data_IF_914288026272
#
_entry.id   IF_914288026272
#
_cell.length_a   1.000
_cell.length_b   1.000
_cell.length_c   1.000
_cell.angle_alpha   90.00
_cell.angle_beta   90.00
_cell.angle_gamma   90.00
#
_symmetry.space_group_name_H-M   'P 1'
#
loop_
_entity.id
_entity.type
_entity.pdbx_description
1 polymer ?
#
# COMPACT_ATOMS: atom_id res chain seq x y z
N UNK A 1 8.93 0.38 -30.91
CA UNK A 1 8.58 1.36 -30.24
C UNK A 1 7.06 1.05 -29.79
N UNK A 2 6.64 1.04 -30.77
CA UNK A 2 4.60 0.97 -30.51
C UNK A 2 4.49 -0.37 -29.24
N UNK A 3 5.35 -1.64 -29.33
CA UNK A 3 5.16 -2.64 -28.19
C UNK A 3 4.86 -2.26 -26.73
N UNK A 4 5.86 -0.95 -26.65
CA UNK A 4 6.30 -0.58 -25.38
C UNK A 4 5.30 -0.09 -24.56
N UNK A 5 4.51 1.14 -25.79
CA UNK A 5 3.22 1.22 -25.51
C UNK A 5 2.18 1.01 -25.24
N UNK A 6 1.87 -0.02 -25.90
CA UNK A 6 0.62 -1.15 -25.72
C UNK A 6 1.01 -1.52 -24.32
N UNK A 7 2.46 -2.85 -24.22
CA UNK A 7 2.16 -2.77 -23.37
C UNK A 7 2.35 -2.17 -21.71
N UNK A 8 2.41 -0.69 -21.73
CA UNK A 8 2.32 0.11 -20.36
C UNK A 8 0.93 0.25 -20.30
N UNK A 9 -0.06 0.35 -21.81
CA UNK A 9 -1.71 0.78 -21.51
C UNK A 9 -2.25 -0.31 -20.68
N UNK A 10 -1.80 -1.70 -21.30
CA UNK A 10 -1.95 -3.19 -20.73
C UNK A 10 -1.84 -2.99 -19.16
N UNK A 11 -0.75 -2.90 -18.95
CA UNK A 11 -0.33 -2.76 -17.79
C UNK A 11 -0.86 -1.75 -16.48
N UNK A 12 -1.25 -0.67 -16.94
CA UNK A 12 -1.81 0.47 -16.63
C UNK A 12 -3.29 0.57 -16.39
N UNK A 13 -3.84 -0.69 -17.38
CA UNK A 13 -5.62 -0.98 -17.42
C UNK A 13 -5.69 -2.04 -16.55
N UNK A 14 -5.10 -2.91 -16.46
CA UNK A 14 -4.50 -3.85 -15.58
C UNK A 14 -4.72 -4.13 -14.30
N UNK A 15 -3.84 -3.15 -14.01
CA UNK A 15 -3.93 -2.08 -12.76
C UNK A 15 -5.03 -1.88 -12.05
N UNK A 16 -5.71 -0.58 -12.78
CA UNK A 16 -7.12 -0.35 -12.59
C UNK A 16 -7.97 -1.68 -12.38
N UNK A 17 -8.10 -2.39 -13.25
CA UNK A 17 -8.89 -3.36 -12.82
C UNK A 17 -8.96 -4.39 -11.81
N UNK A 18 -7.73 -4.42 -11.54
CA UNK A 18 -7.65 -5.78 -11.02
C UNK A 18 -7.68 -4.48 -9.10
N UNK A 19 -7.67 -3.25 -9.11
CA UNK A 19 -7.72 -2.18 -7.78
C UNK A 19 -9.30 -2.30 -7.93
N UNK A 20 -10.33 -2.05 -9.16
CA UNK A 20 -11.41 -2.14 -8.67
C UNK A 20 -12.15 -2.91 -8.39
N UNK A 21 -11.77 -4.73 -8.72
CA UNK A 21 -12.14 -5.67 -7.89
C UNK A 21 -11.88 -5.97 -6.47
N UNK A 22 -10.70 -5.55 -6.14
CA UNK A 22 -10.24 -5.26 -4.58
C UNK A 22 -11.13 -4.20 -4.13
N UNK A 23 -11.46 -3.03 -4.44
CA UNK A 23 -11.58 -1.98 -3.87
C UNK A 23 -13.09 -2.33 -3.21
N UNK A 24 -14.07 -2.96 -3.64
CA UNK A 24 -15.47 -3.20 -2.71
C UNK A 24 -14.84 -3.76 -1.24
N UNK A 25 -14.01 -4.83 -1.14
CA UNK A 25 -13.69 -5.80 0.06
C UNK A 25 -12.73 -5.03 0.40
N UNK A 26 -11.67 -3.78 0.63
CA UNK A 26 -11.19 -3.06 1.28
C UNK A 26 -11.97 -1.98 1.42
N UNK A 27 -13.25 -1.58 1.20
CA UNK A 27 -14.07 -1.11 1.74
C UNK A 27 -14.90 -1.68 3.15
N UNK A 28 -15.27 -2.89 2.57
CA UNK A 28 -16.06 -3.83 4.05
C UNK A 28 -14.62 -3.86 4.89
N UNK A 29 -13.87 -3.94 4.62
CA UNK A 29 -12.13 -4.25 5.59
C UNK A 29 -12.36 -2.49 6.51
N UNK A 30 -12.70 -1.62 6.03
CA UNK A 30 -12.88 -0.09 6.85
C UNK A 30 -13.72 -0.12 8.29
N UNK A 31 -14.16 -1.24 8.21
CA UNK A 31 -15.78 -1.30 9.18
C UNK A 31 -15.32 -2.25 10.38
N UNK A 32 -14.02 -2.87 10.68
CA UNK A 32 -13.56 -3.60 11.46
C UNK A 32 -12.34 -3.01 12.23
N UNK A 33 -12.56 -1.50 12.38
CA UNK A 33 -11.75 -0.64 12.89
C UNK A 33 -10.53 -0.43 12.24
N UNK A 34 -9.60 0.63 12.80
CA UNK A 34 -8.22 0.82 12.66
C UNK A 34 -7.14 -0.57 12.41
N UNK A 35 -7.39 -1.20 13.53
CA UNK A 35 -6.22 -2.09 13.53
C UNK A 35 -6.44 -3.58 12.37
N UNK A 36 -7.62 -4.33 12.73
CA UNK A 36 -8.15 -5.10 12.38
C UNK A 36 -8.26 -4.84 10.91
N UNK A 37 -9.31 -3.58 10.33
CA UNK A 37 -9.84 -3.09 9.14
C UNK A 37 -8.27 -3.35 8.73
N UNK A 38 -7.41 -1.88 9.08
CA UNK A 38 -6.03 -1.97 8.25
C UNK A 38 -5.00 -3.26 8.10
N UNK A 39 -5.30 -4.35 9.18
CA UNK A 39 -4.48 -5.42 8.83
C UNK A 39 -5.27 -5.94 7.57
N UNK A 40 -6.54 -6.05 7.30
CA UNK A 40 -7.11 -6.22 6.23
C UNK A 40 -6.71 -6.01 4.86
N UNK A 41 -7.00 -4.32 4.99
CA UNK A 41 -6.24 -3.69 3.86
C UNK A 41 -5.37 -3.77 3.34
N UNK A 42 -4.12 -3.86 4.42
CA UNK A 42 -2.83 -4.68 4.07
C UNK A 42 -2.30 -5.91 3.44
N UNK A 43 -3.41 -6.90 3.40
CA UNK A 43 -3.36 -8.12 3.13
C UNK A 43 -3.80 -8.14 1.68
N UNK A 44 -5.26 -7.59 1.62
CA UNK A 44 -5.56 -7.00 0.15
C UNK A 44 -4.87 -6.61 -0.77
N UNK A 45 -4.27 -5.64 -0.33
CA UNK A 45 -2.96 -4.62 -1.34
C UNK A 45 -2.10 -5.50 -1.54
N UNK A 46 -1.68 -6.56 -0.70
CA UNK A 46 -0.56 -8.19 -1.00
C UNK A 46 -1.34 -8.53 -2.31
N UNK A 47 -2.44 -9.10 -2.15
CA UNK A 47 -3.53 -9.81 -2.90
C UNK A 47 -3.67 -9.14 -4.25
N UNK A 48 -3.67 -7.71 -4.29
CA UNK A 48 -3.78 -6.95 -5.66
C UNK A 48 -2.48 -7.01 -5.93
N UNK A 49 -1.31 -7.09 -5.92
CA UNK A 49 -0.28 -6.69 -6.28
C UNK A 49 -0.21 -8.32 -6.09
N UNK A 50 0.00 -9.25 -6.22
CA UNK A 50 0.25 -10.76 -6.77
C UNK A 50 -0.45 -10.50 -7.91
N UNK A 51 -1.86 -10.46 -8.03
CA UNK A 51 -2.90 -10.67 -9.33
C UNK A 51 -1.95 -10.05 -10.40
N UNK A 52 -2.17 -8.30 -9.76
CA UNK A 52 -1.49 -7.44 -11.02
C UNK A 52 -0.06 -7.87 -11.43
N UNK A 53 1.19 -8.24 -10.79
CA UNK A 53 1.97 -8.70 -11.32
C UNK A 53 2.26 -10.05 -12.09
N UNK A 54 1.13 -10.53 -11.81
CA UNK A 54 0.64 -12.28 -12.91
C UNK A 54 0.22 -12.05 -13.72
N UNK A 55 -0.75 -10.56 -14.01
CA UNK A 55 -1.06 -10.44 -15.40
C UNK A 55 -0.14 -9.69 -16.14
N UNK A 56 0.88 -8.58 -15.79
CA UNK A 56 1.66 -8.37 -16.66
C UNK A 56 3.23 -9.38 -16.27
N UNK A 57 3.13 -10.20 -16.41
CA UNK A 57 4.15 -11.10 -16.67
C UNK A 57 5.56 -10.51 -15.36
N UNK A 58 5.37 -10.28 -14.68
CA UNK A 58 6.68 -9.60 -13.48
C UNK A 58 6.46 -10.58 -12.62
N UNK A 59 7.95 -11.63 -12.62
CA UNK A 59 8.13 -12.07 -11.42
C UNK A 59 9.17 -11.59 -10.49
N UNK A 60 9.02 -11.38 -9.51
CA UNK A 60 10.06 -11.00 -8.28
C UNK A 60 9.71 -11.81 -7.18
N UNK A 61 11.67 -11.87 -7.03
CA UNK A 61 11.61 -12.69 -5.71
C UNK A 61 12.54 -11.75 -4.66
N UNK A 62 11.95 -12.29 -3.09
CA UNK A 62 12.22 -11.54 -1.99
C UNK A 62 13.61 -12.72 -1.66
N UNK A 63 14.72 -11.46 -1.31
CA UNK A 63 16.03 -12.25 -0.98
C UNK A 63 16.01 -11.15 0.14
N UNK A 64 16.10 -11.88 1.76
CA UNK A 64 16.17 -11.50 3.49
C UNK A 64 17.56 -11.93 3.85
N UNK A 65 18.77 -10.89 3.56
CA UNK A 65 19.81 -11.06 4.31
C UNK A 65 19.54 -11.79 6.23
N UNK A 66 18.36 -10.59 6.41
CA UNK A 66 18.39 -10.88 7.83
C UNK A 66 16.98 -11.08 8.03
N UNK A 67 16.10 -11.79 8.19
CA UNK A 67 14.73 -11.61 7.83
C UNK A 67 14.17 -11.19 9.40
N UNK A 68 13.15 -10.39 9.49
CA UNK A 68 13.05 -10.03 10.67
C UNK A 68 11.86 -11.38 11.59
N UNK A 69 11.89 -10.33 12.81
CA UNK A 69 11.29 -11.45 13.33
C UNK A 69 9.81 -11.41 13.85
N UNK A 70 8.59 -11.74 13.32
CA UNK A 70 7.03 -10.98 12.80
C UNK A 70 6.52 -11.16 14.18
N UNK A 71 6.97 -11.16 15.52
CA UNK A 71 6.53 -10.85 16.78
C UNK A 71 7.10 -9.28 17.21
N UNK A 72 7.74 -9.02 16.86
CA UNK A 72 8.40 -7.34 16.91
C UNK A 72 7.87 -6.32 17.04
N UNK A 73 8.21 -5.19 16.99
CA UNK A 73 7.78 -4.11 16.46
C UNK A 73 8.69 -3.48 15.77
N UNK A 74 8.34 -3.10 14.31
CA UNK A 74 9.21 -2.38 13.69
C UNK A 74 9.19 -1.13 12.87
N UNK A 75 9.75 -0.04 13.10
CA UNK A 75 10.12 0.91 11.79
C UNK A 75 10.83 0.63 10.49
N UNK A 76 9.60 0.63 9.41
CA UNK A 76 10.47 -0.12 8.18
C UNK A 76 10.86 1.40 7.24
N UNK A 77 12.31 1.17 6.58
CA UNK A 77 12.55 2.34 6.14
C UNK A 77 12.83 1.82 4.67
N UNK A 78 12.54 2.42 3.43
CA UNK A 78 12.79 1.61 2.06
C UNK A 78 13.17 2.59 0.96
N UNK A 79 14.44 2.89 0.16
CA UNK A 79 13.92 3.72 -0.87
C UNK A 79 12.51 3.41 -1.94
N UNK A 80 12.67 4.67 -2.22
CA UNK A 80 10.74 4.49 -3.03
C UNK A 80 11.18 5.62 -3.96
N UNK A 81 11.44 5.19 -5.11
CA UNK A 81 12.01 5.94 -6.30
C UNK A 81 10.80 5.02 -7.63
N UNK A 82 10.08 4.35 -7.59
CA UNK A 82 9.02 4.04 -8.71
C UNK A 82 7.95 4.05 -7.84
N UNK A 83 6.76 4.47 -8.75
CA UNK A 83 5.41 4.00 -8.52
C UNK A 83 4.97 2.11 -8.01
N UNK A 84 6.10 1.65 -8.79
CA UNK A 84 5.74 -0.22 -8.72
C UNK A 84 6.16 -0.22 -7.17
N UNK A 85 6.98 0.61 -6.61
CA UNK A 85 6.90 0.17 -5.07
C UNK A 85 6.15 0.37 -4.14
N UNK A 86 4.73 0.71 -4.41
CA UNK A 86 3.68 0.64 -3.64
C UNK A 86 3.27 -0.74 -3.80
N UNK A 87 3.12 -1.45 -4.67
CA UNK A 87 2.89 -2.89 -4.89
C UNK A 87 4.13 -3.96 -3.99
N UNK A 88 5.13 -3.64 -4.69
CA UNK A 88 6.04 -4.37 -3.91
C UNK A 88 6.71 -4.35 -2.50
N UNK A 89 6.81 -3.18 -1.94
CA UNK A 89 6.82 -2.68 -0.61
C UNK A 89 6.00 -3.55 0.54
N UNK A 90 4.57 -3.47 0.31
CA UNK A 90 3.92 -4.41 1.46
C UNK A 90 3.99 -5.94 1.19
N UNK A 91 4.89 -6.52 -0.49
CA UNK A 91 4.45 -7.46 -0.24
C UNK A 91 6.22 -8.13 0.18
N UNK A 92 7.41 -6.92 0.10
CA UNK A 92 8.17 -7.46 0.88
C UNK A 92 8.54 -7.59 2.47
N UNK A 93 7.34 -6.52 3.15
CA UNK A 93 7.12 -7.06 4.56
C UNK A 93 6.78 -8.35 4.82
N UNK A 94 7.14 -8.55 6.25
CA UNK A 94 6.72 -10.37 6.76
C UNK A 94 5.69 -10.33 7.38
N UNK A 95 4.73 -8.81 8.15
CA UNK A 95 3.80 -8.16 8.62
C UNK A 95 3.14 -7.40 8.25
N UNK A 96 2.05 -7.25 9.01
CA UNK A 96 1.24 -5.56 8.47
C UNK A 96 1.84 -4.45 9.45
N UNK A 97 2.21 -4.19 8.08
CA UNK A 97 2.40 -2.14 8.49
C UNK A 97 1.50 -1.06 7.94
N UNK A 98 1.56 0.60 8.58
CA UNK A 98 1.33 1.20 8.21
C UNK A 98 1.74 2.42 7.43
N UNK A 99 2.00 2.58 6.51
CA UNK A 99 2.86 3.36 5.98
C UNK A 99 2.29 5.20 5.71
N UNK A 100 3.64 5.91 6.07
CA UNK A 100 3.30 7.49 6.51
C UNK A 100 3.03 7.89 5.14
N UNK A 101 1.87 8.78 5.25
CA UNK A 101 0.90 9.89 4.07
C UNK A 101 0.40 10.99 4.32
N UNK A 102 0.13 11.63 3.30
CA UNK A 102 -0.12 12.58 3.13
C UNK A 102 -1.83 13.12 3.69
N UNK A 103 -2.23 13.67 4.99
CA UNK A 103 -2.77 14.24 5.35
C UNK A 103 -4.15 14.27 4.58
N UNK A 104 -3.92 15.05 3.15
CA UNK A 104 -4.82 15.51 2.42
C UNK A 104 -5.32 14.14 1.70
N UNK A 105 -4.85 12.92 1.46
CA UNK A 105 -5.41 11.96 0.95
C UNK A 105 -6.50 11.20 1.44
N UNK A 106 -6.70 11.46 3.09
CA UNK A 106 -7.66 10.77 3.43
C UNK A 106 -8.48 11.78 3.73
N UNK A 107 -8.99 13.10 2.88
CA UNK A 107 -10.12 13.83 2.49
C UNK A 107 -10.81 13.65 0.85
N UNK A 108 -10.04 12.26 0.66
CA UNK A 108 -10.55 11.85 -0.50
C UNK A 108 -12.01 11.23 -0.81
N UNK A 109 -12.99 11.75 -1.26
CA UNK A 109 -14.42 10.69 -1.14
C UNK A 109 -14.45 9.35 -1.12
N UNK A 110 -14.94 8.42 -0.55
CA UNK A 110 -14.48 6.78 -0.30
C UNK A 110 -13.27 6.69 0.03
N UNK A 111 -12.54 6.55 -0.74
CA UNK A 111 -10.94 6.78 -0.30
C UNK A 111 -9.86 6.83 0.22
N UNK A 112 -10.44 7.79 0.79
CA UNK A 112 -10.33 8.31 2.58
C UNK A 112 -10.85 7.44 3.25
N UNK A 113 -11.68 7.16 3.35
CA UNK A 113 -12.42 6.00 4.67
C UNK A 113 -11.15 4.59 4.55
N UNK A 114 -11.08 3.40 3.50
CA UNK A 114 -9.79 3.37 2.90
C UNK A 114 -8.38 4.14 3.32
N UNK A 115 -7.91 4.99 2.87
CA UNK A 115 -6.93 5.44 4.09
C UNK A 115 -6.88 5.86 5.13
N UNK A 116 -7.28 6.25 5.91
CA UNK A 116 -7.83 6.58 7.30
C UNK A 116 -7.39 4.99 7.87
N UNK A 117 -7.67 4.30 7.67
CA UNK A 117 -7.60 2.88 8.43
C UNK A 117 -6.12 2.01 7.93
N UNK A 118 -5.51 2.02 6.68
CA UNK A 118 -4.49 1.64 6.30
C UNK A 118 -3.24 2.48 6.45
N UNK A 119 -3.29 3.89 6.60
CA UNK A 119 -2.41 4.72 6.27
C UNK A 119 -1.83 5.65 7.90
N UNK A 120 -0.81 5.95 8.20
CA UNK A 120 -0.32 6.66 9.54
C UNK A 120 -0.65 8.28 8.57
N UNK A 121 -1.80 9.02 8.47
CA UNK A 121 -1.77 10.39 8.03
C UNK A 121 -0.55 11.29 8.91
N UNK A 122 0.36 12.54 8.12
CA UNK A 122 0.93 13.22 8.62
C UNK A 122 0.69 14.53 8.09
N UNK A 123 0.27 15.41 8.89
CA UNK A 123 0.56 16.70 8.81
C UNK A 123 1.64 17.74 8.57
N UNK A 124 1.99 17.68 6.88
CA UNK A 124 3.18 18.09 6.97
C UNK A 124 3.50 19.87 6.97
N UNK A 125 2.21 20.59 7.24
CA UNK A 125 2.03 21.67 7.04
C UNK A 125 2.92 22.80 7.59
N UNK A 126 3.35 22.36 8.96
CA UNK A 126 4.65 23.07 10.17
C UNK A 126 4.97 21.77 11.03
N UNK A 127 6.18 21.63 11.55
CA UNK A 127 6.97 20.97 12.03
C UNK A 127 6.15 20.53 13.36
N UNK A 128 5.78 21.63 13.95
CA UNK A 128 4.86 21.29 15.35
C UNK A 128 4.28 20.11 14.64
N UNK A 129 3.35 20.20 13.85
CA UNK A 129 1.78 18.66 13.26
C UNK A 129 2.69 18.12 12.75
N UNK A 130 3.88 18.03 12.21
CA UNK A 130 4.87 16.70 12.00
C UNK A 130 4.83 15.92 13.05
N UNK A 131 5.59 16.66 13.99
CA UNK A 131 5.38 16.09 15.56
C UNK A 131 4.43 15.38 16.02
N UNK A 132 3.23 15.85 16.16
CA UNK A 132 2.06 15.42 16.70
C UNK A 132 1.54 14.38 15.68
N UNK A 133 1.86 14.23 14.60
CA UNK A 133 1.33 13.19 13.67
C UNK A 133 1.97 11.76 14.03
N UNK A 134 3.44 12.01 14.78
CA UNK A 134 4.13 10.46 14.91
C UNK A 134 3.91 9.75 16.27
N UNK A 135 3.30 10.70 17.06
CA UNK A 135 3.10 10.47 18.50
C UNK A 135 1.57 9.95 18.44
N UNK A 136 1.63 8.76 18.35
CA UNK A 136 0.50 7.76 18.54
C UNK A 136 0.45 6.69 19.45
#
# INVERSE_FOLDING_TARGET
MPLKWLYSIYAFLSFVAVMLLIFPFALIATFFGKIRGGNMVFWLCMRWADIWFFLIFIWHRKIYEAPHDKQRPYIFVSNHISYIDAAIIPKALRQPARPLGKAEMSKVPIFGLIYRNAIVTVDRSSVSNRAKSIRI
#
